data_IF_729708565436
#
_entry.id   IF_729708565436
#
_cell.length_a   1.000
_cell.length_b   1.000
_cell.length_c   1.000
_cell.angle_alpha   90.00
_cell.angle_beta   90.00
_cell.angle_gamma   90.00
#
_symmetry.space_group_name_H-M   'P 1'
#
loop_
_entity.id
_entity.type
_entity.pdbx_description
1 polymer ?
#
# COMPACT_ATOMS: atom_id res chain seq x y z
N UNK A 1 -0.71 10.21 -19.02
CA UNK A 1 -0.97 10.03 -17.48
C UNK A 1 -1.93 8.19 -17.29
N UNK A 2 -2.25 7.74 -18.07
CA UNK A 2 -2.79 6.47 -18.70
C UNK A 2 -1.33 4.81 -18.25
N UNK A 3 -0.61 5.68 -18.42
CA UNK A 3 0.84 4.15 -18.22
C UNK A 3 0.44 3.85 -16.41
N UNK A 4 0.57 4.98 -16.01
CA UNK A 4 0.84 4.88 -14.09
C UNK A 4 -0.29 3.88 -13.83
N UNK A 5 -1.39 4.45 -14.45
CA UNK A 5 -2.61 3.14 -13.79
C UNK A 5 -2.53 1.76 -14.21
N UNK A 6 -2.04 1.83 -15.38
CA UNK A 6 -2.05 0.44 -15.95
C UNK A 6 -0.77 -0.10 -15.26
N UNK A 7 -0.01 0.80 -14.76
CA UNK A 7 1.59 -0.34 -13.96
C UNK A 7 0.75 -0.81 -12.64
N UNK A 8 -0.11 0.30 -12.28
CA UNK A 8 -0.93 -0.23 -10.66
C UNK A 8 -2.12 -1.67 -10.87
N UNK A 9 -2.25 -1.40 -12.11
CA UNK A 9 -3.18 -2.47 -12.06
C UNK A 9 -2.72 -3.66 -12.48
N UNK A 10 -1.86 -3.76 -13.03
CA UNK A 10 -1.00 -5.02 -13.74
C UNK A 10 -0.19 -5.47 -12.87
N UNK A 11 0.39 -4.50 -11.63
CA UNK A 11 1.09 -5.11 -10.56
C UNK A 11 0.17 -5.87 -9.38
N UNK A 12 -0.89 -4.85 -9.66
CA UNK A 12 -2.24 -5.82 -8.30
C UNK A 12 -2.58 -6.82 -9.26
N UNK A 13 -2.86 -7.09 -10.14
CA UNK A 13 -3.56 -8.47 -11.18
C UNK A 13 -2.52 -9.82 -10.88
N UNK A 14 -1.11 -9.02 -11.26
CA UNK A 14 -0.20 -10.17 -11.18
C UNK A 14 0.14 -11.10 -10.08
N UNK A 15 -0.21 -10.27 -8.86
CA UNK A 15 -0.29 -10.57 -7.24
C UNK A 15 -1.84 -10.97 -6.52
N UNK A 16 -2.69 -11.09 -7.95
CA UNK A 16 -3.85 -11.52 -7.01
C UNK A 16 -4.57 -10.43 -6.32
N UNK A 17 -4.51 -9.63 -6.63
CA UNK A 17 -5.31 -8.19 -5.63
C UNK A 17 -6.43 -7.87 -6.70
N UNK A 18 -7.32 -6.75 -6.40
CA UNK A 18 -8.22 -5.73 -7.05
C UNK A 18 -7.79 -4.61 -6.53
N UNK A 19 -8.11 -4.37 -7.90
CA UNK A 19 -8.75 -3.00 -7.88
C UNK A 19 -9.95 -2.37 -7.41
N UNK A 20 -10.75 -2.07 -6.37
CA UNK A 20 -12.11 -1.71 -5.47
C UNK A 20 -12.27 -0.26 -6.32
N UNK A 21 -11.76 0.63 -6.43
CA UNK A 21 -11.76 2.20 -6.88
C UNK A 21 -11.11 2.98 -6.81
N UNK A 22 -10.62 4.17 -8.10
CA UNK A 22 -9.78 5.34 -7.53
C UNK A 22 -10.10 6.83 -6.42
N UNK A 23 -9.24 6.80 -5.78
CA UNK A 23 -9.58 8.13 -4.69
C UNK A 23 -8.96 8.80 -4.85
N UNK A 24 -9.68 10.08 -5.47
CA UNK A 24 -8.85 11.24 -5.89
C UNK A 24 -7.43 10.90 -6.82
N UNK A 25 -6.22 11.07 -6.69
CA UNK A 25 -4.94 10.39 -7.29
C UNK A 25 -4.65 9.26 -7.20
N UNK A 26 -5.17 8.55 -6.18
CA UNK A 26 -4.74 7.20 -6.01
C UNK A 26 -5.53 6.30 -5.72
N UNK A 27 -5.50 5.03 -5.76
CA UNK A 27 -5.72 3.73 -5.55
C UNK A 27 -6.31 2.96 -4.48
N UNK A 28 -7.51 2.54 -4.06
CA UNK A 28 -7.76 1.65 -3.25
C UNK A 28 -7.86 0.51 -3.34
N UNK A 29 -6.89 -0.60 -3.29
CA UNK A 29 -6.65 -1.75 -3.69
C UNK A 29 -6.67 -2.85 -2.41
N UNK A 30 -7.45 -4.29 -2.41
CA UNK A 30 -7.93 -5.04 -1.87
C UNK A 30 -6.64 -6.25 -2.24
N UNK A 31 -6.42 -6.94 -1.44
CA UNK A 31 -5.73 -8.46 -1.41
C UNK A 31 -6.65 -9.09 -0.23
N UNK A 32 -6.69 -10.69 -0.03
CA UNK A 32 -6.48 -11.54 0.55
C UNK A 32 -5.86 -11.86 1.54
N UNK A 33 -4.69 -11.30 1.19
CA UNK A 33 -3.07 -11.76 1.96
C UNK A 33 -2.02 -10.35 1.75
N UNK A 34 -1.75 -10.24 2.92
CA UNK A 34 -0.83 -9.27 3.36
C UNK A 34 0.84 -8.99 2.66
N UNK A 35 1.01 -10.55 2.94
CA UNK A 35 2.34 -10.57 1.72
C UNK A 35 2.43 -10.03 0.46
N UNK A 36 1.02 -10.52 -0.03
CA UNK A 36 0.53 -10.33 -2.18
C UNK A 36 0.81 -9.02 -2.06
N UNK A 37 0.29 -7.79 -1.03
CA UNK A 37 -0.64 -6.69 -0.85
C UNK A 37 1.25 -6.03 -1.01
N UNK A 38 2.15 -6.54 0.01
CA UNK A 38 3.52 -5.96 0.49
C UNK A 38 4.48 -6.11 -0.94
N UNK A 39 4.32 -7.66 -1.57
CA UNK A 39 4.90 -7.30 -2.85
C UNK A 39 4.96 -7.23 -4.02
N UNK A 40 3.69 -6.94 -4.32
CA UNK A 40 3.04 -6.26 -4.97
C UNK A 40 3.26 -4.15 -5.43
N UNK A 41 3.32 -4.14 -3.95
CA UNK A 41 3.52 -2.84 -3.82
C UNK A 41 5.06 -2.47 -3.88
N UNK A 42 6.12 -3.81 -4.21
CA UNK A 42 7.55 -3.31 -3.80
C UNK A 42 7.66 -3.50 -5.49
N UNK A 43 6.92 -4.43 -6.37
CA UNK A 43 7.39 -4.54 -7.56
C UNK A 43 6.46 -3.05 -8.36
N UNK A 44 5.74 -2.60 -7.96
CA UNK A 44 5.28 -1.64 -8.43
C UNK A 44 6.37 -0.54 -8.32
N UNK A 45 6.76 0.14 -6.90
CA UNK A 45 8.13 0.60 -6.85
C UNK A 45 9.22 0.61 -7.49
N UNK A 46 9.34 -0.54 -7.80
CA UNK A 46 10.84 -0.36 -8.87
C UNK A 46 10.52 -0.62 -10.22
N UNK A 47 9.15 -1.26 -10.74
CA UNK A 47 8.53 -0.43 -11.72
C UNK A 47 8.72 1.21 -12.04
N UNK A 48 8.02 1.97 -11.27
CA UNK A 48 8.27 2.83 -11.40
C UNK A 48 9.41 3.82 -11.29
N UNK A 49 10.19 2.92 -10.39
CA UNK A 49 11.98 3.78 -10.60
C UNK A 49 12.92 3.18 -11.61
N UNK A 50 12.25 1.98 -12.11
CA UNK A 50 13.02 1.81 -13.82
C UNK A 50 12.57 2.37 -15.13
N UNK A 51 11.20 3.26 -14.91
CA UNK A 51 10.44 3.80 -15.43
C UNK A 51 10.93 5.17 -15.31
N UNK A 52 11.37 5.87 -14.60
CA UNK A 52 12.02 6.87 -14.18
C UNK A 52 13.33 7.03 -14.64
N UNK A 53 14.27 5.91 -14.27
CA UNK A 53 15.53 5.64 -15.10
C UNK A 53 15.61 5.90 -16.59
N UNK A 54 14.84 5.42 -17.16
CA UNK A 54 14.54 4.68 -18.81
C UNK A 54 13.82 5.52 -19.67
N UNK A 55 12.71 6.36 -19.02
CA UNK A 55 11.77 7.64 -19.82
C UNK A 55 12.45 9.11 -18.77
N UNK A 56 12.89 9.08 -17.89
CA UNK A 56 13.55 10.44 -17.92
C UNK A 56 12.23 10.64 -15.93
N UNK A 57 11.04 10.02 -16.40
CA UNK A 57 10.15 10.53 -15.51
C UNK A 57 9.20 9.01 -15.42
N UNK A 58 8.63 8.82 -13.72
CA UNK A 58 7.79 8.35 -13.24
C UNK A 58 7.50 9.36 -11.45
N UNK A 59 5.56 9.25 -11.63
CA UNK A 59 5.46 9.93 -10.12
C UNK A 59 6.03 9.00 -8.90
N UNK A 60 6.37 9.49 -7.90
CA UNK A 60 6.54 8.99 -6.82
C UNK A 60 5.22 8.79 -6.24
N UNK A 61 4.76 7.91 -5.35
CA UNK A 61 3.67 7.07 -5.19
C UNK A 61 3.81 7.15 -3.23
N UNK A 62 3.11 7.14 -2.79
CA UNK A 62 2.86 7.08 -1.15
C UNK A 62 1.90 5.66 -0.90
N UNK A 63 2.67 4.60 -0.16
CA UNK A 63 1.98 3.35 -0.42
C UNK A 63 1.49 3.17 1.10
N UNK A 64 0.30 2.57 1.39
CA UNK A 64 -0.37 2.11 3.20
C UNK A 64 -0.80 1.31 3.15
N UNK A 65 -0.48 -0.10 3.79
CA UNK A 65 -0.72 -1.65 3.54
C UNK A 65 -1.13 -1.61 5.14
N UNK A 66 -2.84 -2.14 5.55
CA UNK A 66 -3.12 -2.80 6.74
C UNK A 66 -4.41 -3.22 6.52
N UNK A 67 -4.02 -4.85 7.16
CA UNK A 67 -4.90 -5.45 7.22
C UNK A 67 -6.03 -5.86 8.55
N UNK A 68 -7.24 -5.53 8.03
CA UNK A 68 -8.55 -5.64 8.76
C UNK A 68 -9.44 -6.44 8.23
N UNK A 69 -10.26 -7.04 9.62
CA UNK A 69 -11.86 -7.51 8.72
C UNK A 69 -12.54 -6.69 7.70
N UNK A 70 -13.07 -6.23 7.22
CA UNK A 70 -13.69 -5.61 6.74
C UNK A 70 -14.74 -6.41 5.63
N UNK A 71 -16.35 -5.94 6.00
CA UNK A 71 -17.30 -6.07 5.08
C UNK A 71 -17.32 -5.74 3.83
N UNK A 72 -17.40 -6.34 2.90
CA UNK A 72 -17.67 -6.43 0.99
C UNK A 72 -19.28 -5.75 1.38
N UNK A 73 -19.55 -4.64 0.69
CA UNK A 73 -20.65 -3.92 0.27
C UNK A 73 -21.30 -3.81 -1.36
N UNK A 74 -21.72 -4.50 -1.76
CA UNK A 74 -21.21 -4.62 -2.96
C UNK A 74 -20.45 -4.77 -4.05
N UNK A 75 -19.80 -3.81 -4.59
CA UNK A 75 -18.15 -3.89 -4.98
C UNK A 75 -17.21 -3.03 -4.14
N UNK A 76 -17.60 -2.49 -2.77
CA UNK A 76 -16.81 -1.29 -1.85
C UNK A 76 -16.85 -2.14 -0.82
N UNK A 77 -15.80 -1.32 -0.14
CA UNK A 77 -15.32 -2.33 1.85
C UNK A 77 -15.61 -1.02 2.30
N UNK A 78 -16.01 -0.94 3.36
CA UNK A 78 -16.27 0.00 4.12
C UNK A 78 -15.83 -0.70 5.56
N UNK A 79 -15.47 0.17 6.54
CA UNK A 79 -14.54 0.51 7.88
C UNK A 79 -13.81 1.07 8.85
N UNK A 80 -13.67 0.73 9.45
CA UNK A 80 -12.14 1.33 10.18
C UNK A 80 -10.78 1.06 9.54
N UNK A 81 -10.54 0.06 8.83
CA UNK A 81 -9.33 -0.74 8.59
C UNK A 81 -9.51 0.43 7.26
N UNK A 82 -10.11 0.62 5.90
CA UNK A 82 -10.23 1.33 5.27
C UNK A 82 -9.55 2.26 5.10
N UNK A 83 -9.48 3.58 6.46
CA UNK A 83 -9.27 4.92 6.83
C UNK A 83 -8.00 4.43 7.57
N UNK A 84 -8.03 3.69 8.07
CA UNK A 84 -6.05 3.05 8.75
C UNK A 84 -5.65 3.37 7.44
N UNK A 85 -5.67 2.50 6.71
CA UNK A 85 -4.95 2.01 5.67
C UNK A 85 -4.54 3.43 4.69
N UNK A 86 -5.56 3.87 4.27
CA UNK A 86 -5.66 5.51 3.74
C UNK A 86 -4.43 6.68 4.53
N UNK A 87 -4.93 6.38 5.41
CA UNK A 87 -3.81 7.51 7.02
C UNK A 87 -2.16 6.78 6.87
N UNK A 88 -2.39 5.78 6.68
CA UNK A 88 -1.12 5.09 6.68
C UNK A 88 -0.14 5.42 5.37
N UNK A 89 -1.21 5.42 4.23
CA UNK A 89 -0.08 6.60 3.07
C UNK A 89 -0.71 7.45 3.02
N UNK A 90 -1.19 8.54 3.56
CA UNK A 90 -0.96 9.70 3.84
C UNK A 90 0.23 9.82 4.59
N UNK A 91 0.39 9.01 5.35
CA UNK A 91 1.77 9.64 6.49
C UNK A 91 3.28 9.08 5.75
N UNK A 92 3.09 8.32 4.28
CA UNK A 92 4.11 7.90 4.07
C UNK A 92 4.66 8.87 3.21
N UNK A 93 6.31 9.03 3.18
CA UNK A 93 6.97 9.81 1.84
C UNK A 93 7.01 9.56 0.67
N UNK A 94 7.33 10.25 -0.40
CA UNK A 94 7.02 10.05 -1.93
C UNK A 94 8.27 8.27 -1.65
N UNK A 95 7.89 7.22 -2.52
CA UNK A 95 8.26 6.00 -2.72
C UNK A 95 8.53 5.62 -1.36
N UNK A 96 7.56 5.68 -0.32
CA UNK A 96 7.49 5.09 0.88
C UNK A 96 6.56 3.99 0.77
N UNK A 97 6.96 2.83 1.38
CA UNK A 97 5.75 1.52 1.47
C UNK A 97 5.79 1.64 3.30
N UNK A 98 4.60 1.78 3.60
CA UNK A 98 4.24 2.04 5.16
C UNK A 98 3.39 0.64 5.20
N UNK A 99 3.76 -0.40 6.14
CA UNK A 99 2.72 -1.62 6.70
C UNK A 99 2.48 -1.26 8.12
N UNK A 100 1.55 -1.24 8.66
CA UNK A 100 0.89 -1.36 9.83
C UNK A 100 1.91 -2.69 10.72
N UNK A 101 2.24 -2.67 11.79
CA UNK A 101 3.04 -3.27 12.74
C UNK A 101 2.15 -5.00 12.63
N UNK A 102 0.74 -4.35 12.75
CA UNK A 102 -0.20 -5.29 12.59
C UNK A 102 -0.13 -6.30 11.84
N UNK A 103 -0.23 -5.94 10.80
CA UNK A 103 -0.27 -6.60 9.41
C UNK A 103 1.03 -7.67 9.13
N UNK A 104 2.01 -6.54 9.21
CA UNK A 104 3.30 -6.89 9.29
C UNK A 104 3.37 -8.62 10.20
N UNK A 105 3.03 -8.61 11.33
CA UNK A 105 3.02 -9.58 12.39
C UNK A 105 2.29 -11.16 11.88
N UNK A 106 1.22 -10.60 10.95
CA UNK A 106 0.44 -12.00 10.45
C UNK A 106 1.02 -11.99 8.91
N UNK A 107 2.08 -11.53 8.37
CA UNK A 107 2.90 -12.04 7.29
C UNK A 107 3.58 -13.59 7.81
N UNK A 108 3.54 -14.47 6.40
CA UNK A 108 4.49 -15.53 6.60
C UNK A 108 5.66 -15.23 5.78
N UNK A 109 6.08 -14.36 5.44
CA UNK A 109 7.33 -13.94 4.78
C UNK A 109 7.96 -12.64 5.70
N UNK A 110 9.28 -12.59 5.65
CA UNK A 110 9.85 -11.79 5.85
C UNK A 110 10.34 -10.57 5.26
N UNK A 111 10.20 -9.19 5.23
CA UNK A 111 10.32 -8.60 4.50
C UNK A 111 11.49 -7.26 4.70
N UNK A 112 12.49 -6.97 3.54
CA UNK A 112 13.70 -5.89 4.46
C UNK A 112 13.15 -4.78 4.75
N UNK A 113 13.27 -4.24 6.18
CA UNK A 113 12.81 -3.22 6.90
C UNK A 113 14.23 -2.20 7.35
N UNK A 114 12.97 -0.94 6.45
CA UNK A 114 14.14 0.52 6.73
C UNK A 114 14.07 1.17 8.05
N UNK A 115 12.85 1.02 8.60
CA UNK A 115 12.55 1.77 9.91
C UNK A 115 11.34 1.39 10.40
N UNK A 116 10.92 1.55 11.72
CA UNK A 116 9.56 1.34 12.54
C UNK A 116 9.41 3.12 13.10
N UNK A 117 7.69 3.28 13.06
CA UNK A 117 7.39 4.45 13.81
C UNK A 117 5.21 4.27 14.48
N UNK A 118 5.90 5.49 15.14
CA UNK A 118 4.36 5.37 15.69
C UNK A 118 4.00 6.66 14.97
N UNK A 119 2.18 6.42 14.58
CA UNK A 119 2.01 7.10 14.13
C UNK A 119 0.43 7.52 15.56
N UNK A 120 0.29 8.73 15.00
CA UNK A 120 -1.47 8.95 15.44
C UNK A 120 -2.31 9.58 14.80
N UNK A 121 -3.18 8.52 14.84
CA UNK A 121 -4.07 8.87 13.22
C UNK A 121 -5.49 8.96 13.71
N UNK A 122 -6.10 10.27 13.05
CA UNK A 122 -6.66 10.73 13.06
C UNK A 122 -8.38 10.30 13.44
N UNK A 123 -8.79 10.17 15.06
CA UNK A 123 -9.88 9.17 14.90
C UNK A 123 -9.73 7.22 14.87
N UNK A 124 -8.45 7.20 15.43
CA UNK A 124 -8.36 5.62 15.75
C UNK A 124 -7.38 6.16 17.18
N UNK A 125 -7.91 5.23 18.16
CA UNK A 125 -7.34 5.64 19.42
C UNK A 125 -6.20 4.77 19.97
N UNK A 126 -5.11 5.39 20.16
CA UNK A 126 -3.75 5.13 20.35
C UNK A 126 -3.06 5.48 19.07
N UNK A 127 -1.92 4.93 19.39
CA UNK A 127 -0.83 5.33 18.55
C UNK A 127 -0.87 3.49 17.57
N UNK A 128 -0.58 3.69 16.42
CA UNK A 128 -0.45 2.75 14.71
C UNK A 128 1.07 2.81 15.48
N UNK A 129 1.60 1.71 14.98
CA UNK A 129 2.65 1.60 14.80
C UNK A 129 3.02 0.75 13.33
N UNK A 130 3.75 1.36 12.88
CA UNK A 130 4.01 1.07 11.40
C UNK A 130 5.73 0.72 11.29
N UNK A 131 5.76 0.37 10.02
CA UNK A 131 7.59 -0.18 9.53
C UNK A 131 7.47 0.11 7.73
N UNK A 132 8.14 0.62 7.72
CA UNK A 132 8.85 0.67 6.59
C UNK A 132 9.52 -0.11 5.72
N UNK A 133 9.04 -0.89 4.65
CA UNK A 133 9.08 -1.93 3.91
C UNK A 133 10.63 -1.70 2.80
N UNK A 134 11.60 -2.25 2.40
CA UNK A 134 12.66 -1.91 1.47
C UNK A 134 12.05 -2.29 0.45
N UNK A 135 12.09 -1.82 -0.47
CA UNK A 135 12.01 -2.35 -1.65
C UNK A 135 13.23 -2.33 -2.84
N UNK A 136 14.30 -1.68 -2.36
CA UNK A 136 14.99 -1.47 -3.16
C UNK A 136 15.97 -2.55 -3.62
#
# INVERSE_FOLDING_TARGET
>A
MHWHDQAVRSAVAEHGGEEVKEIGDGFFLAFDDTDRAIEAMIALQRRLAQQRDTQGFAPSIRVGIHAAEATRVASDYSGTGVNIAARIAAAASGSEILVSETSLSGSRRSFGETGRRSLELKGISGPTSVVSIDWR
#
